data_IF_301757380367
#
_entry.id   IF_301757380367
#
_cell.length_a   1.000
_cell.length_b   1.000
_cell.length_c   1.000
_cell.angle_alpha   90.00
_cell.angle_beta   90.00
_cell.angle_gamma   90.00
#
_symmetry.space_group_name_H-M   'P 1'
#
loop_
_entity.id
_entity.type
_entity.pdbx_description
1 polymer ?
#
# COMPACT_ATOMS: atom_id res chain seq x y z
N UNK A 1 27.47 65.17 -43.77
CA UNK A 1 28.07 63.85 -44.16
C UNK A 1 26.55 62.91 -43.86
N UNK A 2 25.88 62.37 -44.28
CA UNK A 2 25.03 61.60 -44.75
C UNK A 2 25.35 60.03 -44.32
N UNK A 3 25.22 59.47 -43.17
CA UNK A 3 25.91 58.05 -43.07
C UNK A 3 24.83 57.14 -43.54
N UNK A 4 24.69 56.34 -44.34
CA UNK A 4 24.02 55.33 -44.53
C UNK A 4 23.86 54.12 -43.72
N UNK A 5 22.78 53.88 -43.09
CA UNK A 5 22.89 52.84 -42.23
C UNK A 5 23.12 51.37 -43.09
N UNK A 6 23.86 50.28 -42.32
CA UNK A 6 23.95 49.44 -43.23
C UNK A 6 22.63 48.21 -43.28
N UNK A 7 22.24 47.47 -44.33
CA UNK A 7 21.28 46.82 -44.44
C UNK A 7 21.73 45.73 -43.97
N UNK A 8 20.72 44.59 -42.82
CA UNK A 8 21.11 43.22 -42.79
C UNK A 8 20.55 42.31 -43.27
N UNK A 9 21.41 41.72 -44.07
CA UNK A 9 20.95 40.61 -44.79
C UNK A 9 20.37 39.66 -44.28
N UNK A 10 19.01 39.05 -44.46
CA UNK A 10 18.08 38.40 -43.81
C UNK A 10 19.07 36.60 -44.01
N UNK A 11 19.40 36.23 -42.89
CA UNK A 11 19.90 34.96 -43.07
C UNK A 11 18.65 33.77 -43.03
N UNK A 12 19.17 33.10 -44.52
CA UNK A 12 17.73 31.98 -44.67
C UNK A 12 18.16 31.04 -43.92
N UNK A 13 17.69 30.85 -42.61
CA UNK A 13 17.48 29.95 -41.27
C UNK A 13 17.78 28.50 -42.23
N UNK A 14 18.04 27.62 -41.70
CA UNK A 14 18.68 26.14 -42.51
C UNK A 14 17.43 25.50 -41.64
N UNK A 15 16.09 25.19 -42.71
CA UNK A 15 15.09 24.52 -41.93
C UNK A 15 15.45 23.08 -41.82
N UNK A 16 16.20 22.33 -42.03
CA UNK A 16 17.29 20.79 -41.27
C UNK A 16 17.63 20.95 -39.89
N UNK A 17 17.81 21.94 -39.24
CA UNK A 17 18.38 21.61 -37.85
C UNK A 17 17.17 22.17 -37.13
N UNK A 18 16.47 23.01 -37.61
CA UNK A 18 15.17 23.37 -36.75
C UNK A 18 14.60 22.02 -36.13
N UNK A 19 13.98 20.94 -37.25
CA UNK A 19 13.69 19.79 -37.11
C UNK A 19 13.84 18.83 -36.13
N UNK A 20 15.02 19.16 -36.12
CA UNK A 20 16.15 18.05 -34.52
C UNK A 20 15.47 18.68 -33.80
N UNK A 21 16.35 20.02 -33.64
CA UNK A 21 15.74 20.55 -32.10
C UNK A 21 14.22 20.69 -31.71
N UNK A 22 13.18 20.81 -32.45
CA UNK A 22 11.87 20.57 -32.33
C UNK A 22 11.35 19.13 -31.73
N UNK A 23 11.98 18.32 -32.52
CA UNK A 23 11.51 16.86 -32.11
C UNK A 23 12.44 16.60 -30.58
N UNK A 24 13.69 17.06 -30.93
CA UNK A 24 14.59 16.74 -29.31
C UNK A 24 13.89 17.36 -28.39
N UNK A 25 13.32 18.70 -28.25
CA UNK A 25 12.41 19.04 -27.34
C UNK A 25 11.26 18.71 -27.19
N UNK A 26 10.38 18.11 -28.18
CA UNK A 26 9.12 17.55 -27.83
C UNK A 26 9.59 16.29 -26.92
N UNK A 27 10.41 15.24 -27.61
CA UNK A 27 10.63 14.50 -26.64
C UNK A 27 11.46 14.51 -25.48
N UNK A 28 11.66 15.82 -24.64
CA UNK A 28 11.90 16.04 -23.78
C UNK A 28 11.28 16.92 -22.57
N UNK A 29 10.08 17.27 -23.29
CA UNK A 29 8.77 17.48 -22.88
C UNK A 29 8.04 16.10 -22.50
N UNK A 30 8.08 15.19 -23.46
CA UNK A 30 6.95 13.93 -23.37
C UNK A 30 7.83 13.09 -21.71
N UNK A 31 9.25 13.40 -21.29
CA UNK A 31 9.62 12.86 -20.55
C UNK A 31 9.69 13.19 -18.98
N UNK A 32 9.34 14.45 -19.08
CA UNK A 32 9.00 15.83 -18.53
C UNK A 32 7.62 15.15 -18.07
N UNK A 33 6.61 15.02 -19.02
CA UNK A 33 5.64 14.83 -18.39
C UNK A 33 5.52 13.57 -17.73
N UNK A 34 5.95 12.74 -18.43
CA UNK A 34 6.09 11.47 -17.71
C UNK A 34 6.77 11.35 -16.27
N UNK A 35 7.82 11.56 -15.95
CA UNK A 35 8.12 12.35 -14.81
C UNK A 35 7.76 12.88 -13.84
N UNK A 36 6.97 13.96 -14.18
CA UNK A 36 5.66 14.72 -13.30
C UNK A 36 4.90 13.49 -12.67
N UNK A 37 3.82 12.71 -13.70
CA UNK A 37 3.01 11.64 -13.80
C UNK A 37 3.44 10.55 -12.65
N UNK A 38 4.88 10.66 -12.26
CA UNK A 38 5.14 9.25 -11.48
C UNK A 38 5.55 9.93 -9.97
N UNK A 39 6.31 11.55 -10.09
CA UNK A 39 6.44 11.91 -8.90
C UNK A 39 4.94 12.33 -8.39
N UNK A 40 3.91 12.47 -8.79
CA UNK A 40 2.61 12.84 -8.76
C UNK A 40 2.25 11.50 -7.68
N UNK A 41 2.49 10.27 -8.48
CA UNK A 41 2.07 8.92 -7.94
C UNK A 41 2.71 8.63 -6.48
N UNK A 42 3.94 8.65 -6.57
CA UNK A 42 4.95 8.71 -5.14
C UNK A 42 4.63 9.71 -4.52
N UNK A 43 3.78 10.74 -4.07
CA UNK A 43 3.51 11.91 -3.52
C UNK A 43 2.03 11.31 -2.90
N UNK A 44 1.00 10.65 -4.21
CA UNK A 44 -0.21 10.02 -3.32
C UNK A 44 0.10 8.99 -2.50
N UNK A 45 1.42 7.81 -2.93
CA UNK A 45 1.39 6.79 -2.54
C UNK A 45 2.07 7.07 -0.63
N UNK A 46 2.99 7.89 -0.73
CA UNK A 46 3.33 8.44 0.42
C UNK A 46 2.05 8.90 1.37
N UNK A 47 1.34 10.02 1.05
CA UNK A 47 -0.05 10.45 1.28
C UNK A 47 -0.90 9.45 2.39
N UNK A 48 -1.08 8.21 0.96
CA UNK A 48 -1.70 7.34 1.69
C UNK A 48 -1.14 5.87 2.68
N UNK A 49 0.16 6.32 2.57
CA UNK A 49 0.81 5.82 3.81
C UNK A 49 0.87 5.91 4.75
N UNK A 50 0.88 7.73 5.11
CA UNK A 50 0.58 8.45 6.00
C UNK A 50 -0.71 8.74 6.47
N UNK A 51 -1.55 8.00 5.95
CA UNK A 51 -3.15 7.88 6.48
C UNK A 51 -2.99 7.90 7.72
N UNK A 52 -2.83 8.19 9.05
CA UNK A 52 -2.82 7.55 10.05
C UNK A 52 -4.21 6.60 10.38
N UNK A 53 -3.41 5.37 9.95
CA UNK A 53 -3.64 4.33 10.40
C UNK A 53 -4.68 4.36 11.34
N UNK A 54 -6.17 4.72 10.64
CA UNK A 54 -6.88 4.69 11.80
C UNK A 54 -7.57 3.53 13.18
N UNK A 55 -6.67 2.84 13.64
CA UNK A 55 -6.80 2.09 14.60
C UNK A 55 -7.72 2.64 15.58
N UNK A 56 -9.07 3.32 14.89
CA UNK A 56 -10.29 2.41 14.63
C UNK A 56 -10.46 1.05 14.03
N UNK A 57 -9.60 0.25 15.18
CA UNK A 57 -10.18 -0.88 15.65
C UNK A 57 -11.12 -0.32 16.14
N UNK A 58 -12.40 0.23 16.05
CA UNK A 58 -13.78 0.53 16.50
C UNK A 58 -13.40 -1.17 17.44
N UNK A 59 -13.70 -0.88 18.87
CA UNK A 59 -13.71 -1.94 19.90
C UNK A 59 -15.78 -2.22 19.29
N UNK A 60 -16.08 -2.39 17.79
CA UNK A 60 -17.47 -2.86 17.75
C UNK A 60 -16.54 -4.20 17.19
N UNK A 61 -15.98 -5.31 18.43
CA UNK A 61 -16.79 -6.37 18.02
C UNK A 61 -16.15 -6.58 19.70
N UNK A 62 -17.23 -6.25 20.68
CA UNK A 62 -17.39 -7.09 21.66
C UNK A 62 -18.99 -7.41 21.20
N UNK A 63 -19.09 -8.41 19.90
CA UNK A 63 -19.53 -9.46 20.02
C UNK A 63 -18.75 -10.08 21.01
N UNK A 64 -18.70 -9.79 22.24
CA UNK A 64 -19.66 -11.01 23.02
C UNK A 64 -20.11 -11.62 21.65
N UNK A 65 -19.41 -12.80 20.91
CA UNK A 65 -19.66 -14.18 21.08
C UNK A 65 -19.95 -14.70 22.22
N UNK A 66 -21.34 -14.21 22.53
CA UNK A 66 -22.63 -15.18 23.19
C UNK A 66 -22.27 -16.28 22.31
N UNK A 67 -21.55 -16.96 22.94
CA UNK A 67 -20.90 -18.18 23.00
C UNK A 67 -22.65 -18.64 22.48
N UNK A 68 -23.39 -18.77 21.56
CA UNK A 68 -24.38 -19.90 21.41
C UNK A 68 -23.85 -20.84 21.73
N UNK A 69 -24.95 -21.69 23.23
CA UNK A 69 -24.52 -22.71 24.04
C UNK A 69 -24.01 -23.38 22.72
N UNK A 70 -23.05 -24.31 22.62
CA UNK A 70 -22.43 -24.36 21.37
C UNK A 70 -23.21 -25.83 21.90
N UNK A 71 -23.65 -26.51 21.37
CA UNK A 71 -24.44 -27.84 20.67
C UNK A 71 -23.63 -28.75 21.63
N UNK A 72 -23.26 -29.32 22.32
CA UNK A 72 -23.02 -30.65 23.35
C UNK A 72 -21.39 -30.75 22.46
N UNK A 73 -20.77 -29.75 22.82
CA UNK A 73 -18.99 -29.89 22.55
C UNK A 73 -18.96 -30.82 24.17
N UNK A 74 -18.65 -32.05 24.07
CA UNK A 74 -18.35 -33.00 24.84
C UNK A 74 -16.62 -32.45 25.02
N UNK A 75 -16.48 -31.88 24.17
CA UNK A 75 -14.73 -31.28 24.81
C UNK A 75 -14.92 -29.83 24.96
N UNK A 76 -13.80 -29.60 26.23
CA UNK A 76 -13.81 -28.03 26.68
C UNK A 76 -12.89 -27.38 25.57
N UNK A 77 -12.95 -26.28 25.47
CA UNK A 77 -12.27 -25.03 24.81
C UNK A 77 -10.67 -25.65 25.38
N UNK A 78 -10.42 -25.94 25.95
CA UNK A 78 -9.38 -25.75 26.20
C UNK A 78 -8.08 -27.44 25.00
N UNK A 79 -9.02 -28.42 25.03
CA UNK A 79 -9.32 -29.86 24.28
C UNK A 79 -9.37 -29.51 22.75
N UNK A 80 -10.33 -28.75 22.46
CA UNK A 80 -10.77 -27.80 21.10
C UNK A 80 -9.29 -27.25 20.52
N UNK A 81 -8.38 -26.52 21.70
CA UNK A 81 -7.45 -25.68 20.91
C UNK A 81 -6.08 -26.49 20.94
N UNK A 82 -6.18 -27.48 22.17
CA UNK A 82 -4.29 -28.01 22.31
C UNK A 82 -4.55 -29.53 22.57
N UNK A 83 -6.08 -29.96 22.03
CA UNK A 83 -6.19 -31.31 22.09
C UNK A 83 -5.81 -32.04 23.51
N UNK A 84 -4.96 -33.29 23.34
CA UNK A 84 -4.14 -34.01 24.40
C UNK A 84 -3.06 -33.05 25.30
N UNK A 85 -2.50 -31.85 24.30
CA UNK A 85 -1.85 -31.15 25.31
C UNK A 85 -2.23 -30.07 26.27
N UNK A 86 -3.71 -30.50 26.75
CA UNK A 86 -3.90 -29.25 27.54
C UNK A 86 -3.64 -29.86 28.82
N UNK A 87 -3.32 -28.89 29.18
CA UNK A 87 -2.94 -28.52 30.87
C UNK A 87 -4.22 -28.32 32.08
N UNK A 88 -4.93 -28.11 31.51
CA UNK A 88 -6.39 -27.04 31.87
C UNK A 88 -7.60 -27.90 31.58
N UNK A 89 -7.95 -28.85 31.61
CA UNK A 89 -9.17 -29.09 31.38
C UNK A 89 -10.74 -28.76 32.59
N UNK A 90 -11.44 -28.10 32.30
CA UNK A 90 -12.92 -28.11 32.72
C UNK A 90 -13.52 -28.99 32.58
N UNK A 91 -14.58 -29.26 33.23
CA UNK A 91 -15.58 -30.22 33.22
C UNK A 91 -16.72 -29.43 32.90
N UNK A 92 -17.91 -30.10 32.54
CA UNK A 92 -17.83 -32.24 32.05
C UNK A 92 -17.41 -31.73 30.67
N UNK A 93 -16.23 -32.60 30.42
CA UNK A 93 -15.38 -32.33 29.67
C UNK A 93 -14.89 -34.28 29.38
N UNK A 94 -15.44 -34.99 27.76
CA UNK A 94 -15.21 -36.33 27.72
C UNK A 94 -13.87 -36.82 26.95
N UNK A 95 -13.60 -35.59 27.10
CA UNK A 95 -12.07 -35.94 26.51
C UNK A 95 -10.93 -36.58 28.17
N UNK A 96 -10.63 -37.65 28.13
CA UNK A 96 -9.80 -38.19 29.07
C UNK A 96 -8.14 -38.11 28.73
N UNK A 97 -7.55 -37.68 29.31
CA UNK A 97 -5.91 -37.69 29.14
C UNK A 97 -5.34 -36.43 28.95
N UNK A 98 -5.50 -35.52 30.42
CA UNK A 98 -4.37 -34.19 30.31
C UNK A 98 -3.05 -34.44 30.13
N UNK A 99 -2.11 -33.49 29.76
CA UNK A 99 -1.04 -33.81 30.50
C UNK A 99 -0.35 -33.26 31.95
N UNK A 100 -0.75 -33.89 32.85
CA UNK A 100 -0.67 -33.40 33.89
C UNK A 100 0.57 -33.33 34.11
N UNK A 101 1.10 -32.20 34.88
CA UNK A 101 2.88 -31.42 34.78
C UNK A 101 3.48 -32.99 34.89
N UNK A 102 4.77 -32.98 34.07
CA UNK A 102 6.05 -33.93 34.79
C UNK A 102 6.94 -32.51 35.11
N UNK A 103 6.82 -32.61 36.41
CA UNK A 103 8.05 -31.91 36.86
C UNK A 103 9.47 -32.55 36.25
#
# INVERSE_FOLDING_TARGET
MEVTPPEVSKISSSNSCEKVNNTSQSELLEEIKALGKEVASLRRSRSADRRPRNNSRKRADFRFRQRSPSQSNDVCWYHKTFNKNARKCIQPCSFSGNVEGQE
#
